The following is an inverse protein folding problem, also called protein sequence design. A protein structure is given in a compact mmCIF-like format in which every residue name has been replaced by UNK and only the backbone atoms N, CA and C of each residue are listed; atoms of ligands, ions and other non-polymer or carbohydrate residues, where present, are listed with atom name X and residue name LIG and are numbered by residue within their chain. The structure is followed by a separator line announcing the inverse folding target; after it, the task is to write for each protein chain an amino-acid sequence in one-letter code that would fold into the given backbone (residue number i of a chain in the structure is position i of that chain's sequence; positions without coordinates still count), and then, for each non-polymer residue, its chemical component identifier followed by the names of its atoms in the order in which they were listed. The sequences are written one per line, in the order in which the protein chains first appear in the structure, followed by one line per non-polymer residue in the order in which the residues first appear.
data_IF_814688631942
#
_entry.id   IF_814688631942
#
_cell.length_a   1.000
_cell.length_b   1.000
_cell.length_c   1.000
_cell.angle_alpha   90.00
_cell.angle_beta   90.00
_cell.angle_gamma   90.00
#
_symmetry.space_group_name_H-M   'P 1'
#
loop_
_entity.id
_entity.type
_entity.pdbx_description
1 polymer ?
#
# COMPACT_ATOMS: atom_id res chain seq x y z
N UNK A 1 -27.22 -13.87 -3.19
CA UNK A 1 -26.14 -12.73 -2.50
C UNK A 1 -24.90 -12.80 -3.35
N UNK A 2 -24.64 -11.85 -4.00
CA UNK A 2 -23.40 -12.19 -5.37
C UNK A 2 -21.94 -11.69 -4.77
N UNK A 3 -21.80 -12.95 -4.91
CA UNK A 3 -19.96 -13.11 -4.44
C UNK A 3 -19.19 -11.79 -4.27
N UNK A 4 -18.70 -11.47 -3.52
CA UNK A 4 -17.38 -10.03 -3.51
C UNK A 4 -16.76 -10.43 -4.68
N UNK A 5 -16.70 -9.48 -5.69
CA UNK A 5 -15.96 -9.13 -6.68
C UNK A 5 -14.58 -8.42 -6.27
N UNK A 6 -13.79 -9.85 -5.87
CA UNK A 6 -12.39 -9.46 -6.14
C UNK A 6 -12.21 -8.47 -6.69
N UNK A 7 -11.88 -6.97 -6.10
CA UNK A 7 -10.84 -5.82 -7.05
C UNK A 7 -9.77 -6.35 -7.13
N UNK A 8 -9.24 -7.34 -8.17
CA UNK A 8 -8.34 -7.04 -8.75
C UNK A 8 -8.01 -5.95 -8.92
N UNK A 9 -6.59 -5.16 -8.15
CA UNK A 9 -6.36 -3.65 -8.74
C UNK A 9 -5.28 -4.07 -10.26
N UNK A 10 -6.35 -3.75 -10.82
CA UNK A 10 -5.71 -3.73 -12.54
C UNK A 10 -5.40 -2.17 -12.91
N UNK A 11 -4.33 -1.89 -11.99
CA UNK A 11 -3.92 -0.76 -12.22
C UNK A 11 -2.28 -0.59 -12.04
N UNK A 12 -1.47 -1.94 -12.32
CA UNK A 12 -0.14 -1.33 -12.51
C UNK A 12 0.13 -2.53 -14.04
N UNK A 13 -0.70 -2.60 -14.69
CA UNK A 13 0.13 -3.06 -16.05
C UNK A 13 0.79 -1.94 -16.95
N UNK A 14 1.80 -1.15 -16.33
CA UNK A 14 2.81 -0.73 -17.71
C UNK A 14 4.16 -0.14 -17.36
N UNK A 15 4.47 -0.96 -17.92
CA UNK A 15 6.00 -0.83 -18.35
C UNK A 15 7.09 -0.80 -16.93
N UNK A 16 7.11 -1.89 -16.41
CA UNK A 16 8.29 -2.36 -15.33
C UNK A 16 9.29 -1.88 -16.42
N UNK A 17 9.95 -0.93 -17.09
CA UNK A 17 11.27 -0.37 -16.97
C UNK A 17 12.26 -0.99 -16.29
N UNK A 18 13.17 -1.50 -16.99
CA UNK A 18 14.34 -2.33 -16.30
C UNK A 18 15.32 -1.34 -15.41
N UNK A 19 14.96 -0.27 -15.28
CA UNK A 19 15.81 0.67 -14.12
C UNK A 19 15.06 0.04 -12.97
N UNK A 20 15.79 -0.92 -11.96
CA UNK A 20 15.28 -1.36 -10.98
C UNK A 20 14.96 0.24 -10.31
N UNK A 21 13.91 0.48 -9.73
CA UNK A 21 13.61 1.95 -8.84
C UNK A 21 14.28 1.82 -7.75
N UNK A 22 14.96 2.94 -8.05
CA UNK A 22 15.96 3.12 -6.41
C UNK A 22 15.10 2.82 -5.17
N UNK A 23 14.47 1.96 -5.00
CA UNK A 23 13.87 1.72 -3.27
C UNK A 23 15.14 2.02 -1.86
N UNK A 24 16.25 1.78 -2.60
CA UNK A 24 17.34 2.14 -1.65
C UNK A 24 17.14 3.15 -0.24
N UNK A 25 16.11 4.28 -0.87
CA UNK A 25 15.72 5.74 0.52
C UNK A 25 14.45 4.79 1.15
N UNK A 26 13.93 3.87 0.95
CA UNK A 26 12.69 3.49 1.46
C UNK A 26 13.32 2.28 2.42
N UNK A 27 15.00 2.00 2.10
CA UNK A 27 15.64 1.04 3.06
C UNK A 27 16.14 1.66 4.31
N UNK A 28 16.26 3.22 4.72
CA UNK A 28 16.08 3.70 5.30
C UNK A 28 14.98 4.30 6.70
N UNK A 29 13.82 3.76 6.31
CA UNK A 29 12.64 3.84 6.81
C UNK A 29 12.60 2.82 7.64
N UNK A 30 11.92 3.26 9.26
CA UNK A 30 11.73 2.28 10.11
C UNK A 30 10.92 1.43 9.85
N UNK A 31 10.79 0.04 10.18
CA UNK A 31 9.69 -1.22 9.80
C UNK A 31 8.63 -0.46 10.53
N UNK A 32 7.66 -0.45 9.77
CA UNK A 32 6.35 0.23 10.21
C UNK A 32 6.13 1.43 9.60
N UNK A 33 6.58 2.53 8.72
CA UNK A 33 6.63 3.58 8.51
C UNK A 33 5.49 3.54 6.92
N UNK A 34 4.62 2.21 6.96
CA UNK A 34 3.30 1.62 5.80
C UNK A 34 2.23 2.83 6.26
N UNK A 35 1.44 2.86 5.12
CA UNK A 35 0.32 3.60 5.22
C UNK A 35 -0.76 2.23 5.83
N UNK A 36 -0.54 1.12 6.56
CA UNK A 36 -0.84 -0.02 7.67
C UNK A 36 -1.31 0.86 9.02
N UNK A 37 -0.30 1.40 9.32
CA UNK A 37 -0.19 2.66 10.52
C UNK A 37 -0.96 3.61 10.93
N UNK A 38 -0.49 4.64 9.62
CA UNK A 38 -1.72 5.39 9.69
C UNK A 38 -2.49 5.20 9.49
N UNK A 39 -3.24 4.39 8.54
CA UNK A 39 -4.73 3.53 8.72
C UNK A 39 -5.35 3.04 10.25
N UNK A 40 -4.39 2.29 10.90
CA UNK A 40 -4.38 2.19 12.27
C UNK A 40 -4.93 3.26 13.43
N UNK A 41 -4.35 4.03 12.99
CA UNK A 41 -4.48 5.28 14.03
C UNK A 41 -5.56 5.86 13.55
N UNK A 42 -5.57 6.46 12.63
CA UNK A 42 -7.12 7.05 11.94
C UNK A 42 -8.28 6.16 12.33
N UNK A 43 -8.10 5.11 12.04
CA UNK A 43 -9.24 3.97 12.69
C UNK A 43 -9.97 3.92 13.66
N UNK A 44 -8.54 4.44 15.06
CA UNK A 44 -9.12 4.67 16.31
C UNK A 44 -9.70 5.59 16.34
N UNK A 45 -9.41 6.87 15.71
CA UNK A 45 -10.19 7.63 16.30
C UNK A 45 -11.08 7.91 15.70
N UNK A 46 -11.73 7.45 14.64
CA UNK A 46 -12.84 7.33 13.95
C UNK A 46 -14.40 6.60 14.77
N UNK A 47 -13.83 5.43 15.56
CA UNK A 47 -14.56 4.58 16.69
C UNK A 47 -15.00 5.40 17.63
N UNK A 48 -14.24 6.58 18.10
CA UNK A 48 -14.93 8.08 19.50
C UNK A 48 -16.08 8.21 19.12
#
# INVERSE_FOLDING_TARGET
MSEPTTVTDESAEESKDEEAVDTRHLDELEDGCGCAEVWEHLSEQRGE
#
